data_IF_641042347569
#
_entry.id   IF_641042347569
#
_cell.length_a   1.000
_cell.length_b   1.000
_cell.length_c   1.000
_cell.angle_alpha   90.00
_cell.angle_beta   90.00
_cell.angle_gamma   90.00
#
_symmetry.space_group_name_H-M   'P 1'
#
loop_
_entity.id
_entity.type
_entity.pdbx_description
1 polymer ?
#
# COMPACT_ATOMS: atom_id res chain seq x y z
N UNK A 1 -4.77 1.88 -20.88
CA UNK A 1 -3.32 2.40 -21.30
C UNK A 1 -3.14 1.48 -22.33
N UNK A 2 -2.93 1.28 -23.60
CA UNK A 2 -2.87 0.29 -24.49
C UNK A 2 -1.44 -0.78 -24.06
N UNK A 3 -1.56 -1.69 -23.70
CA UNK A 3 -0.58 -3.04 -23.29
C UNK A 3 0.33 -3.18 -24.20
N UNK A 4 0.10 -2.63 -25.41
CA UNK A 4 1.01 -3.13 -26.23
C UNK A 4 2.08 -1.64 -26.18
N UNK A 5 2.11 -0.69 -25.89
CA UNK A 5 3.18 0.28 -25.93
C UNK A 5 3.61 0.27 -24.46
N UNK A 6 3.11 -0.10 -23.49
CA UNK A 6 4.17 -0.64 -22.33
C UNK A 6 4.61 -1.35 -22.20
N UNK A 7 4.52 -2.74 -22.70
CA UNK A 7 5.22 -3.78 -22.79
C UNK A 7 6.78 -3.55 -24.19
N UNK A 8 6.43 -2.67 -24.96
CA UNK A 8 7.62 -2.41 -25.86
C UNK A 8 8.77 -0.94 -25.00
N UNK A 9 8.05 -0.33 -24.24
CA UNK A 9 8.70 0.56 -22.94
C UNK A 9 9.22 -0.91 -22.10
N UNK A 10 8.70 -1.69 -21.84
CA UNK A 10 9.43 -2.42 -20.44
C UNK A 10 10.59 -3.47 -21.40
N UNK A 11 10.15 -3.96 -22.65
CA UNK A 11 11.34 -4.17 -23.66
C UNK A 11 12.61 -3.32 -23.79
N UNK A 12 12.42 -2.25 -23.74
CA UNK A 12 13.40 -1.22 -24.12
C UNK A 12 14.82 -1.32 -22.47
N UNK A 13 13.49 -0.94 -21.25
CA UNK A 13 14.33 -0.76 -20.04
C UNK A 13 14.76 -2.04 -19.69
N UNK A 14 14.51 -3.33 -20.28
CA UNK A 14 15.24 -4.89 -20.19
C UNK A 14 16.51 -4.68 -20.71
N UNK A 15 16.72 -3.66 -21.78
CA UNK A 15 18.15 -3.26 -23.00
C UNK A 15 19.15 -2.40 -22.36
N UNK A 16 18.22 -1.37 -20.82
CA UNK A 16 19.00 -0.39 -20.48
C UNK A 16 19.20 0.59 -21.18
N UNK A 17 17.65 0.99 -21.98
CA UNK A 17 17.22 2.50 -22.53
C UNK A 17 16.64 3.16 -21.43
N UNK A 18 18.04 4.39 -21.44
CA UNK A 18 17.13 5.17 -20.45
C UNK A 18 16.02 6.01 -20.09
N UNK A 19 15.58 6.00 -21.79
CA UNK A 19 14.02 7.04 -22.12
C UNK A 19 12.91 6.17 -21.78
N UNK A 20 13.26 4.92 -21.95
CA UNK A 20 11.86 3.88 -21.35
C UNK A 20 11.77 3.97 -20.05
N UNK A 21 12.78 3.68 -19.25
CA UNK A 21 12.59 4.15 -18.07
C UNK A 21 12.18 5.50 -17.09
N UNK A 22 12.48 6.32 -18.28
CA UNK A 22 11.94 7.90 -17.61
C UNK A 22 10.45 7.66 -17.80
N UNK A 23 9.74 6.96 -19.38
CA UNK A 23 8.51 6.79 -19.52
C UNK A 23 7.43 5.94 -18.44
N UNK A 24 8.51 4.82 -18.14
CA UNK A 24 7.83 3.92 -17.11
C UNK A 24 7.39 4.79 -15.68
N UNK A 25 8.55 5.50 -15.04
CA UNK A 25 8.54 6.97 -14.19
C UNK A 25 7.40 8.00 -14.59
N UNK A 26 7.56 8.40 -15.57
CA UNK A 26 6.17 9.43 -15.91
C UNK A 26 4.82 8.28 -15.63
N UNK A 27 5.36 7.48 -15.99
CA UNK A 27 3.15 6.63 -16.04
C UNK A 27 3.21 6.38 -14.65
N UNK A 28 4.12 5.70 -13.89
CA UNK A 28 3.64 4.82 -12.93
C UNK A 28 3.97 5.66 -11.40
N UNK A 29 4.68 6.86 -11.01
CA UNK A 29 5.26 7.39 -10.34
C UNK A 29 3.74 8.28 -9.85
N UNK A 30 3.09 8.60 -10.30
CA UNK A 30 1.56 8.90 -9.92
C UNK A 30 0.59 7.90 -8.69
N UNK A 31 0.94 7.21 -9.57
CA UNK A 31 -0.02 5.77 -9.06
C UNK A 31 0.62 5.04 -7.46
N UNK A 32 2.03 5.26 -8.26
CA UNK A 32 2.88 4.43 -7.10
C UNK A 32 3.08 5.28 -5.72
N UNK A 33 3.31 6.82 -5.94
CA UNK A 33 2.99 8.01 -4.92
C UNK A 33 1.88 7.91 -4.08
N UNK A 34 0.06 7.64 -4.78
CA UNK A 34 -0.74 7.92 -4.78
C UNK A 34 -1.11 6.85 -3.81
N UNK A 35 -0.34 5.26 -3.60
CA UNK A 35 -0.40 4.32 -2.62
C UNK A 35 0.84 4.19 -1.55
N UNK A 36 1.64 4.71 -1.61
CA UNK A 36 2.37 5.29 -0.42
C UNK A 36 1.73 6.33 0.56
N UNK A 37 1.43 7.44 0.23
CA UNK A 37 1.13 8.21 0.66
C UNK A 37 -0.19 7.88 1.40
N UNK A 38 -1.14 6.96 0.58
CA UNK A 38 -2.67 6.66 1.36
C UNK A 38 -2.05 5.81 2.35
N UNK A 39 -1.03 4.97 2.65
CA UNK A 39 -0.73 4.21 3.61
C UNK A 39 0.08 5.21 4.78
N UNK A 40 1.00 5.94 4.59
CA UNK A 40 1.67 6.28 5.42
C UNK A 40 1.11 7.94 5.58
N UNK A 41 0.57 8.48 4.96
CA UNK A 41 0.19 10.04 5.59
C UNK A 41 1.33 10.89 5.39
N UNK A 42 2.15 10.65 5.36
CA UNK A 42 3.79 11.26 5.30
C UNK A 42 3.95 11.20 3.77
N UNK A 43 4.62 13.10 2.73
CA UNK A 43 5.09 13.13 1.65
C UNK A 43 6.22 12.41 1.62
N UNK A 44 7.28 13.06 2.81
CA UNK A 44 8.75 13.20 3.03
C UNK A 44 8.87 10.98 2.73
N UNK A 45 8.45 10.33 3.78
CA UNK A 45 8.11 8.94 3.89
C UNK A 45 8.07 8.34 2.36
N UNK A 46 6.53 8.75 1.72
CA UNK A 46 6.50 8.38 0.15
C UNK A 46 7.14 8.50 -0.87
N UNK A 47 7.51 9.69 -0.52
CA UNK A 47 8.93 10.35 -1.29
C UNK A 47 10.11 9.12 -1.92
N UNK A 48 10.66 8.90 -0.38
CA UNK A 48 11.68 7.48 0.31
C UNK A 48 11.30 6.58 -0.86
N UNK A 49 9.88 6.20 -0.22
CA UNK A 49 9.65 4.65 -0.63
C UNK A 49 9.49 4.54 -2.15
N UNK A 50 8.83 6.15 -2.84
CA UNK A 50 9.20 5.93 -4.37
C UNK A 50 10.29 5.87 -4.94
N UNK A 51 11.27 6.68 -4.59
CA UNK A 51 12.31 6.46 -4.84
C UNK A 51 12.93 4.77 -5.12
N UNK A 52 13.09 4.46 -3.73
CA UNK A 52 13.37 3.32 -3.84
C UNK A 52 12.57 2.22 -4.30
N UNK A 53 11.46 2.44 -4.54
CA UNK A 53 10.36 1.34 -5.60
C UNK A 53 11.25 1.44 -7.20
N UNK A 54 11.20 3.00 -7.50
CA UNK A 54 11.94 2.80 -8.85
C UNK A 54 13.85 2.87 -8.93
N UNK A 55 14.69 2.39 -7.72
CA UNK A 55 15.69 1.57 -7.92
C UNK A 55 15.50 0.31 -7.93
N UNK A 56 14.38 -0.22 -7.21
CA UNK A 56 14.58 -1.61 -7.08
C UNK A 56 13.77 -2.40 -8.46
N UNK A 57 13.30 -1.64 -9.04
CA UNK A 57 12.30 -1.49 -10.18
C UNK A 57 13.41 -1.88 -11.22
N UNK A 58 14.59 -1.21 -11.28
CA UNK A 58 15.93 -1.67 -12.25
C UNK A 58 16.38 -2.69 -11.99
N UNK A 59 17.10 -3.09 -10.83
CA UNK A 59 17.41 -4.60 -10.80
C UNK A 59 16.51 -5.08 -10.77
N UNK A 60 15.47 -5.43 -10.69
CA UNK A 60 14.44 -6.01 -11.15
C UNK A 60 13.66 -6.61 -12.48
N UNK A 61 13.71 -5.58 -13.28
CA UNK A 61 12.64 -5.68 -14.05
C UNK A 61 12.87 -6.75 -15.51
N UNK A 62 14.66 -7.03 -15.63
CA UNK A 62 14.41 -8.72 -15.81
C UNK A 62 13.78 -9.81 -15.48
N UNK A 63 13.31 -9.93 -14.44
CA UNK A 63 12.37 -10.75 -13.73
C UNK A 63 10.85 -10.85 -14.40
N UNK A 64 10.77 -9.50 -14.84
CA UNK A 64 9.37 -9.72 -15.15
C UNK A 64 9.16 -10.27 -16.76
N UNK A 65 8.11 -11.23 -16.22
CA UNK A 65 8.02 -12.13 -17.42
C UNK A 65 6.31 -12.04 -17.96
N UNK A 66 6.00 -10.86 -18.17
CA UNK A 66 4.62 -10.26 -18.84
C UNK A 66 3.32 -10.55 -17.79
N UNK A 67 2.53 -10.53 -18.30
CA UNK A 67 1.15 -9.87 -17.44
C UNK A 67 0.80 -9.00 -17.03
N UNK A 68 0.10 -8.67 -16.19
CA UNK A 68 -0.06 -7.13 -15.95
C UNK A 68 1.21 -6.69 -14.84
N UNK A 69 2.03 -5.53 -15.97
CA UNK A 69 3.77 -4.65 -15.24
C UNK A 69 2.74 -4.21 -13.99
N UNK A 70 1.75 -3.72 -13.96
CA UNK A 70 1.00 -3.10 -12.93
C UNK A 70 1.00 -3.64 -11.52
N UNK A 71 0.39 -4.34 -11.65
CA UNK A 71 0.48 -6.15 -10.83
C UNK A 71 1.77 -6.35 -10.32
N UNK A 72 2.67 -6.45 -11.49
CA UNK A 72 3.86 -6.44 -10.82
C UNK A 72 4.55 -5.61 -10.16
N UNK A 73 4.50 -4.91 -10.23
CA UNK A 73 5.55 -3.11 -9.79
C UNK A 73 4.80 -3.05 -7.88
N UNK A 74 3.51 -2.68 -8.31
CA UNK A 74 2.60 -2.95 -7.08
C UNK A 74 2.97 -4.16 -5.86
N UNK A 75 3.18 -5.33 -6.38
CA UNK A 75 4.28 -6.80 -5.19
C UNK A 75 5.11 -6.37 -4.98
N UNK A 76 5.99 -5.26 -5.33
CA UNK A 76 7.23 -4.49 -5.44
C UNK A 76 7.15 -3.50 -4.51
N UNK A 77 6.29 -2.61 -4.60
CA UNK A 77 5.70 -1.43 -3.42
C UNK A 77 4.98 -2.48 -2.24
N UNK A 78 4.40 -3.04 -2.75
CA UNK A 78 3.94 -3.88 -1.02
C UNK A 78 4.57 -4.74 -0.06
N UNK A 79 5.79 -5.23 -1.16
CA UNK A 79 7.16 -5.36 -0.37
C UNK A 79 8.02 -4.72 0.52
N UNK A 80 8.12 -3.74 0.16
CA UNK A 80 8.66 -2.52 0.53
C UNK A 80 8.18 -1.58 1.85
N UNK A 81 7.03 -1.16 1.96
CA UNK A 81 5.86 -1.14 2.84
C UNK A 81 5.62 -2.28 3.53
N UNK A 82 5.54 -3.42 3.94
CA UNK A 82 5.91 -4.33 4.42
C UNK A 82 7.44 -4.61 5.31
N UNK A 83 8.46 -4.14 4.80
CA UNK A 83 9.73 -4.14 5.49
C UNK A 83 9.98 -3.12 6.02
N UNK A 84 9.56 -1.93 5.54
CA UNK A 84 9.46 -0.64 6.28
C UNK A 84 8.54 -0.86 7.66
N UNK A 85 7.68 -1.25 7.39
CA UNK A 85 6.91 -1.81 9.09
C UNK A 85 7.32 -2.57 9.70
N UNK A 86 7.98 -3.62 9.02
CA UNK A 86 8.84 -4.94 10.15
C UNK A 86 10.22 -4.06 10.76
N UNK A 87 10.92 -3.08 10.24
CA UNK A 87 11.63 -2.28 10.66
C UNK A 87 11.50 -1.24 11.31
N UNK A 88 10.34 -0.15 11.34
CA UNK A 88 9.59 0.43 12.41
C UNK A 88 9.67 -0.13 13.41
N UNK A 89 8.64 -1.50 13.72
CA UNK A 89 8.24 -2.31 14.65
C UNK A 89 9.63 -2.59 15.43
N UNK A 90 10.33 -3.45 14.98
CA UNK A 90 11.66 -3.30 15.62
C UNK A 90 12.66 -2.40 15.91
N UNK A 91 12.52 -1.13 15.51
CA UNK A 91 13.48 -0.05 16.37
C UNK A 91 12.56 0.50 17.66
N UNK A 92 10.88 0.34 17.48
CA UNK A 92 10.12 0.45 18.48
C UNK A 92 10.27 -0.07 19.66
N UNK A 93 10.28 -2.00 19.74
CA UNK A 93 11.14 -2.56 20.41
C UNK A 93 11.80 -2.42 21.14
N UNK A 94 13.13 -2.20 20.08
CA UNK A 94 14.45 -1.85 21.06
C UNK A 94 15.07 -0.70 21.95
N UNK A 95 13.85 0.79 21.15
CA UNK A 95 14.07 1.88 22.12
C UNK A 95 13.30 1.68 23.30
N UNK A 96 11.86 0.81 23.71
CA UNK A 96 11.30 -0.14 24.64
C UNK A 96 12.22 -0.69 25.78
N UNK A 97 12.65 -1.50 24.88
CA UNK A 97 13.54 -2.31 25.98
C UNK A 97 15.04 -1.31 26.61
N UNK A 98 15.40 -0.25 25.82
CA UNK A 98 16.63 0.69 26.08
C UNK A 98 16.01 1.52 27.05
N UNK A 99 14.36 2.40 27.23
CA UNK A 99 14.15 3.20 27.90
C UNK A 99 13.58 2.32 29.38
N UNK A 100 13.51 0.89 29.71
CA UNK A 100 13.89 0.21 30.68
C UNK A 100 14.89 0.70 31.52
N UNK A 101 16.02 1.27 31.13
CA UNK A 101 16.92 1.91 31.85
C UNK A 101 17.15 3.36 31.92
N UNK A 102 16.19 4.24 31.52
CA UNK A 102 16.52 5.89 31.43
C UNK A 102 14.91 5.68 31.58
N UNK A 103 14.47 6.53 32.60
CA UNK A 103 13.44 7.27 32.93
C UNK A 103 13.22 8.85 32.25
N UNK A 104 12.46 8.87 31.57
CA UNK A 104 12.08 10.36 30.67
C UNK A 104 12.37 10.90 29.42
N UNK A 105 11.39 11.40 28.66
CA UNK A 105 11.14 11.73 27.01
C UNK A 105 11.40 11.03 26.10
N UNK A 106 10.57 11.04 25.08
CA UNK A 106 9.56 11.57 24.80
C UNK A 106 8.49 11.30 23.96
N UNK A 107 7.80 11.33 23.66
CA UNK A 107 6.41 11.26 22.37
C UNK A 107 6.96 11.06 21.18
N UNK A 108 7.59 10.33 20.83
CA UNK A 108 7.72 10.46 19.17
C UNK A 108 6.83 11.52 18.61
N UNK A 109 7.29 12.48 17.95
CA UNK A 109 6.89 13.47 17.37
C UNK A 109 6.01 12.83 16.32
N UNK A 110 4.54 12.46 16.45
CA UNK A 110 3.70 12.70 15.54
C UNK A 110 3.45 14.30 15.06
N UNK A 111 4.00 14.26 14.36
CA UNK A 111 3.81 15.56 13.09
C UNK A 111 2.41 15.34 12.62
N UNK A 112 1.75 16.61 13.09
CA UNK A 112 0.28 16.65 13.09
C UNK A 112 0.12 17.07 11.42
N UNK A 113 -0.27 15.42 10.33
CA UNK A 113 -1.06 15.76 9.40
C UNK A 113 -1.97 16.44 9.53
N UNK A 114 -2.18 17.49 8.76
CA UNK A 114 -3.45 18.44 8.68
C UNK A 114 -4.25 17.67 7.75
N UNK A 115 -4.88 16.15 8.63
CA UNK A 115 -5.63 15.42 7.61
C UNK A 115 -7.19 16.08 7.44
N UNK A 116 -7.09 16.22 6.53
CA UNK A 116 -8.15 17.07 6.22
C UNK A 116 -9.31 16.03 5.23
N UNK A 117 -8.28 14.44 5.18
CA UNK A 117 -8.88 13.53 3.94
C UNK A 117 -9.64 12.33 4.79
N UNK A 118 -10.90 12.38 4.81
CA UNK A 118 -11.54 11.49 6.21
C UNK A 118 -11.15 10.22 5.77
N UNK A 119 -10.91 9.79 4.60
CA UNK A 119 -10.44 8.39 4.12
C UNK A 119 -9.07 8.04 4.76
N UNK A 120 -7.94 9.27 4.57
CA UNK A 120 -6.72 8.98 5.11
C UNK A 120 -6.62 8.64 6.90
N UNK A 121 -7.66 9.49 7.41
CA UNK A 121 -7.87 9.33 8.81
C UNK A 121 -8.60 7.67 8.90
N UNK A 122 -9.33 7.27 8.19
CA UNK A 122 -10.00 6.19 8.82
C UNK A 122 -9.17 5.34 8.34
N UNK A 123 -8.28 4.99 7.22
CA UNK A 123 -7.28 3.94 7.03
C UNK A 123 -6.38 3.98 8.23
N UNK A 124 -5.85 4.89 8.96
CA UNK A 124 -5.02 4.99 9.97
C UNK A 124 -5.52 4.02 10.79
N UNK A 125 -6.92 4.37 11.26
CA UNK A 125 -7.81 3.47 12.17
C UNK A 125 -8.03 2.10 11.65
N UNK A 126 -7.08 1.14 10.91
CA UNK A 126 -7.06 -0.44 10.85
C UNK A 126 -6.34 -0.18 11.32
N UNK A 127 -5.52 -1.71 10.90
CA UNK A 127 -4.32 -2.37 11.36
C UNK A 127 -3.57 -2.30 9.93
N UNK A 128 -2.16 -2.06 10.20
CA UNK A 128 -2.06 -1.79 8.83
C UNK A 128 -1.58 -2.73 7.87
N UNK A 129 -1.83 -3.95 8.01
CA UNK A 129 -1.55 -5.19 7.63
C UNK A 129 -3.22 -4.84 6.43
N UNK A 130 -4.29 -4.92 7.22
CA UNK A 130 -5.47 -4.82 6.34
C UNK A 130 -6.14 -3.05 5.72
N UNK A 131 -5.38 -2.31 5.98
CA UNK A 131 -5.24 -0.89 5.26
C UNK A 131 -4.18 -1.22 3.94
N UNK A 132 -2.90 -2.31 4.15
CA UNK A 132 -2.14 -2.49 2.96
C UNK A 132 -3.29 -2.93 1.96
N UNK A 133 -3.65 -4.23 2.24
CA UNK A 133 -4.54 -4.76 1.47
C UNK A 133 -5.87 -4.49 0.70
N UNK A 134 -6.32 -3.19 1.07
CA UNK A 134 -7.23 -2.92 0.70
C UNK A 134 -6.49 -1.71 -0.04
N UNK A 135 -6.02 -0.40 -0.04
CA UNK A 135 -4.73 0.38 -0.73
C UNK A 135 -4.43 -0.59 -1.96
N UNK A 136 -3.82 -1.56 -1.53
CA UNK A 136 -2.57 -2.46 -3.07
C UNK A 136 -4.18 -2.77 -3.64
N UNK A 137 -4.83 -3.16 -3.63
CA UNK A 137 -6.07 -3.44 -4.24
C UNK A 137 -6.97 -2.74 -5.15
N UNK A 138 -6.71 -1.97 -4.60
CA UNK A 138 -7.54 -0.28 -5.27
C UNK A 138 -6.15 0.40 -6.26
N UNK A 139 -4.83 0.09 -5.82
CA UNK A 139 -4.33 1.01 -6.40
C UNK A 139 -3.35 0.19 -7.95
N UNK A 140 -3.58 -0.59 -6.83
CA UNK A 140 -3.28 -2.58 -8.18
C UNK A 140 -4.09 -3.12 -9.41
N UNK A 141 -5.56 -2.66 -8.88
CA UNK A 141 -6.37 -3.17 -9.90
C UNK A 141 -6.41 -5.10 -9.67
N UNK A 142 -5.73 -5.36 -8.71
CA UNK A 142 -5.30 -7.35 -8.69
C UNK A 142 -6.85 -7.50 -8.45
N UNK A 143 -6.82 -9.20 -8.98
CA UNK A 143 -7.90 -9.76 -8.33
C UNK A 143 -7.37 -10.09 -7.57
N UNK A 144 -8.39 -10.97 -6.50
CA UNK A 144 -8.06 -11.39 -5.57
C UNK A 144 -7.18 -12.77 -5.23
N UNK A 145 -6.94 -13.39 -6.39
CA UNK A 145 -6.27 -14.46 -6.79
C UNK A 145 -4.60 -13.80 -6.84
N UNK A 146 -4.38 -12.42 -7.52
CA UNK A 146 -2.87 -12.27 -7.84
C UNK A 146 -2.89 -11.74 -6.63
N UNK A 147 -4.01 -10.73 -5.70
CA UNK A 147 -3.86 -10.63 -4.48
C UNK A 147 -2.82 -11.22 -3.34
N UNK A 148 -3.34 -12.52 -3.13
CA UNK A 148 -3.26 -13.82 -2.60
C UNK A 148 -1.57 -14.17 -2.86
N UNK A 149 -1.39 -14.25 -4.22
CA UNK A 149 -0.55 -14.83 -4.93
C UNK A 149 0.97 -13.61 -4.26
N UNK A 150 0.54 -12.39 -4.55
CA UNK A 150 1.53 -11.19 -4.38
C UNK A 150 1.58 -11.16 -2.64
N UNK A 151 0.75 -11.46 -1.56
CA UNK A 151 0.84 -11.61 -0.16
C UNK A 151 1.19 -12.81 0.14
N UNK A 152 1.20 -14.00 -0.54
CA UNK A 152 1.44 -15.07 -0.38
C UNK A 152 0.57 -15.92 0.86
N UNK A 153 -0.45 -14.93 0.94
CA UNK A 153 -1.63 -15.96 1.84
C UNK A 153 -2.22 -16.16 1.10
N UNK A 154 -3.45 -17.30 1.64
CA UNK A 154 -4.59 -17.83 1.29
C UNK A 154 -5.06 -16.76 0.89
N UNK A 155 -6.06 -17.30 -0.71
CA UNK A 155 -7.49 -16.72 -1.20
C UNK A 155 -8.65 -16.41 -0.46
N UNK A 156 -8.66 -17.29 0.90
CA UNK A 156 -9.67 -17.26 1.34
C UNK A 156 -9.79 -16.30 2.83
N UNK A 157 -8.51 -15.93 3.20
CA UNK A 157 -8.16 -15.05 4.01
C UNK A 157 -7.52 -13.69 3.82
N UNK A 158 -7.59 -13.48 2.24
CA UNK A 158 -7.09 -12.37 1.54
C UNK A 158 -9.39 -11.98 1.51
N UNK A 159 -9.39 -12.33 0.87
CA UNK A 159 -10.83 -12.43 0.52
C UNK A 159 -11.65 -11.84 2.27
N UNK A 160 -11.07 -12.88 3.14
CA UNK A 160 -11.83 -12.42 4.09
C UNK A 160 -11.75 -10.90 5.05
N UNK A 161 -10.18 -10.82 4.78
CA UNK A 161 -9.36 -9.36 5.58
C UNK A 161 -10.01 -8.00 4.28
N UNK A 162 -9.99 -8.58 3.46
CA UNK A 162 -10.56 -6.96 2.09
C UNK A 162 -11.93 -6.87 3.15
N UNK A 163 -12.47 -8.32 2.92
CA UNK A 163 -13.94 -7.88 3.31
C UNK A 163 -14.21 -7.16 4.52
N UNK A 164 -13.32 -7.69 5.67
CA UNK A 164 -13.83 -7.37 7.01
C UNK A 164 -13.15 -5.86 7.05
N UNK A 165 -11.90 -5.58 6.32
CA UNK A 165 -11.77 -4.17 6.24
C UNK A 165 -12.71 -3.19 5.51
N UNK A 166 -13.16 -3.30 4.70
CA UNK A 166 -13.93 -2.67 3.79
C UNK A 166 -15.40 -1.98 4.69
N UNK A 167 -15.77 -2.79 5.50
CA UNK A 167 -17.12 -3.25 6.34
C UNK A 167 -16.44 -2.14 7.58
N UNK A 168 -15.06 -2.29 8.30
CA UNK A 168 -14.78 -1.28 9.30
C UNK A 168 -14.42 0.25 9.07
N UNK A 169 -14.26 -0.04 7.74
CA UNK A 169 -13.88 1.12 6.73
C UNK A 169 -15.15 2.00 6.57
N UNK A 170 -16.16 1.23 6.58
CA UNK A 170 -17.65 2.26 6.44
C UNK A 170 -18.28 2.63 7.59
N UNK A 171 -17.85 1.58 8.70
CA UNK A 171 -18.08 1.80 9.82
C UNK A 171 -17.50 3.04 10.37
N UNK A 172 -16.30 3.30 10.41
CA UNK A 172 -15.77 4.68 10.60
C UNK A 172 -16.16 5.70 10.17
N UNK A 173 -16.63 5.78 8.74
CA UNK A 173 -16.80 6.39 7.76
C UNK A 173 -18.23 7.09 7.96
N UNK A 174 -19.28 6.44 9.11
CA UNK A 174 -20.38 6.80 9.18
C UNK A 174 -21.42 6.42 8.50
N UNK A 175 -20.84 5.83 7.71
CA UNK A 175 -22.33 4.76 6.54
C UNK A 175 -22.46 3.43 7.37
N UNK A 176 -24.20 3.42 7.44
CA UNK A 176 -25.13 2.65 8.49
C UNK A 176 -24.62 1.37 7.30
N UNK A 177 -24.36 0.63 8.26
CA UNK A 177 -24.62 -1.16 7.66
C UNK A 177 -26.29 -1.06 7.32
N UNK A 178 -25.96 -1.78 5.39
CA UNK A 178 -27.43 -1.86 5.57
C UNK A 178 -28.14 -3.51 5.92
N UNK A 179 -27.11 -4.04 6.89
CA UNK A 179 -28.06 -5.00 7.88
C UNK A 179 -28.72 -4.44 8.82
N UNK A 180 -28.27 -2.72 9.37
CA UNK A 180 -29.00 -2.26 10.26
C UNK A 180 -30.08 -1.33 9.62
N UNK A 181 -29.85 -1.29 8.33
CA UNK A 181 -31.19 -0.62 7.76
C UNK A 181 -32.53 -1.19 7.64
N UNK A 182 -32.27 -2.43 7.27
CA UNK A 182 -32.99 -3.48 7.34
C UNK A 182 -33.75 -4.31 8.40
N UNK A 183 -33.39 -3.98 9.67
CA UNK A 183 -33.57 -4.59 11.14
C UNK A 183 -34.67 -3.67 11.04
N UNK A 184 -33.70 -2.05 10.98
CA UNK A 184 -35.16 -0.90 11.29
C UNK A 184 -36.26 -0.89 10.73
N UNK A 185 -36.23 -1.55 9.47
CA UNK A 185 -37.66 -1.10 8.45
C UNK A 185 -38.65 -2.15 8.69
N UNK A 186 -38.29 -3.33 9.18
CA UNK A 186 -38.53 -4.62 9.45
C UNK A 186 -39.73 -4.57 11.18
N UNK A 187 -39.12 -3.17 11.96
CA UNK A 187 -39.52 -3.40 13.28
C UNK A 187 -40.26 -1.74 13.69
N UNK A 188 -40.58 -0.83 12.01
CA UNK A 188 -41.45 0.27 12.00
C UNK A 188 -42.55 -0.24 11.20
#
# INVERSE_FOLDING_TARGET
MDHSKVDAIIQGCKRGNKDDFSRLVDIYAGPCYGYFYRLTGDKSLSDDLLSELFVKLIDRIQSYNGGSFKSWLFTIASNLWRDHLRSQYRRKRLAEEKSLYVSEFGHGDTEKVELHDELQVALKQLDPDTAEIIVLRYYSEMSFKELSKARKEPIGTTLAKVHRGLKKLKQIMGEPNENEQRKSENLA
#
